data_IF_926507694984
#
_entry.id   IF_926507694984
#
_cell.length_a   1.000
_cell.length_b   1.000
_cell.length_c   1.000
_cell.angle_alpha   90.00
_cell.angle_beta   90.00
_cell.angle_gamma   90.00
#
_symmetry.space_group_name_H-M   'P 1'
#
loop_
_entity.id
_entity.type
_entity.pdbx_description
1 polymer ?
#
# COMPACT_ATOMS: atom_id res chain seq x y z
N UNK A 1 -34.22 24.00 -6.54
CA UNK A 1 -33.97 22.79 -6.15
C UNK A 1 -32.79 22.22 -5.68
N UNK A 2 -33.52 21.17 -4.61
CA UNK A 2 -32.57 20.63 -3.31
C UNK A 2 -32.30 19.09 -4.08
N UNK A 3 -30.49 18.70 -3.75
CA UNK A 3 -30.48 17.74 -2.97
C UNK A 3 -29.29 18.17 -2.11
N UNK A 4 -29.51 17.69 -1.28
CA UNK A 4 -28.59 17.77 0.17
C UNK A 4 -27.83 16.15 0.11
N UNK A 5 -27.08 15.27 0.33
CA UNK A 5 -26.68 14.29 1.02
C UNK A 5 -25.30 13.35 0.34
N UNK A 6 -24.35 13.11 1.58
CA UNK A 6 -24.32 13.52 2.45
C UNK A 6 -22.56 12.93 3.04
N UNK A 7 -22.05 13.28 4.17
CA UNK A 7 -21.09 13.59 4.79
C UNK A 7 -20.92 12.04 5.38
N UNK A 8 -19.76 11.15 4.66
CA UNK A 8 -19.90 10.10 5.11
C UNK A 8 -18.45 10.16 5.29
N UNK A 9 -17.73 10.71 6.37
CA UNK A 9 -16.28 10.86 6.95
C UNK A 9 -16.09 9.29 6.94
N UNK A 10 -15.62 8.73 6.20
CA UNK A 10 -14.77 7.41 5.95
C UNK A 10 -13.88 7.84 7.05
N UNK A 11 -13.92 7.72 8.16
CA UNK A 11 -12.77 7.56 9.59
C UNK A 11 -11.02 7.21 8.02
N UNK A 12 -10.51 8.05 8.09
CA UNK A 12 -9.64 7.52 6.96
C UNK A 12 -8.46 6.79 7.79
N UNK A 13 -8.39 5.40 7.16
CA UNK A 13 -7.31 4.59 7.98
C UNK A 13 -6.25 5.34 8.47
N UNK A 14 -5.69 5.18 9.56
CA UNK A 14 -4.69 6.02 10.48
C UNK A 14 -3.55 5.49 9.14
N UNK A 15 -3.33 6.79 8.55
CA UNK A 15 -1.91 6.67 7.43
C UNK A 15 -0.79 5.47 8.71
N UNK A 16 -1.02 4.15 8.48
CA UNK A 16 -0.14 3.53 8.82
C UNK A 16 1.80 3.82 8.74
N UNK A 17 2.55 4.14 9.04
CA UNK A 17 3.64 4.47 8.57
C UNK A 17 4.15 3.27 8.66
N UNK A 18 4.95 3.26 7.79
CA UNK A 18 6.00 1.76 7.33
C UNK A 18 6.88 1.75 8.09
N UNK A 19 7.47 0.66 9.09
CA UNK A 19 8.62 0.61 9.81
C UNK A 19 9.96 1.08 8.85
N UNK A 20 11.30 1.42 9.30
CA UNK A 20 12.61 0.84 8.46
C UNK A 20 12.67 0.09 7.77
N UNK A 21 12.55 -1.56 8.60
CA UNK A 21 12.63 -2.58 7.81
C UNK A 21 11.76 -2.95 6.81
N UNK A 22 10.79 -2.03 6.89
CA UNK A 22 9.58 -2.47 5.68
C UNK A 22 9.94 -1.64 4.70
N UNK A 23 10.49 -0.51 5.19
CA UNK A 23 10.42 0.80 3.45
C UNK A 23 11.92 -0.71 2.75
N UNK A 24 12.51 -0.40 3.75
CA UNK A 24 14.18 -1.26 2.89
C UNK A 24 13.73 -2.71 2.44
N UNK A 25 12.83 -3.02 2.61
CA UNK A 25 12.64 -4.40 1.86
C UNK A 25 11.78 -4.09 0.68
N UNK A 26 10.76 -3.01 0.72
CA UNK A 26 9.92 -2.65 -0.03
C UNK A 26 11.04 -1.98 -1.31
N UNK A 27 12.16 -0.78 -0.84
CA UNK A 27 13.15 -0.68 -1.77
C UNK A 27 13.58 -1.51 -2.66
N UNK A 28 14.31 -2.64 -1.46
CA UNK A 28 15.26 -3.41 -2.48
C UNK A 28 14.31 -4.22 -3.24
N UNK A 29 13.50 -4.42 -3.24
CA UNK A 29 12.21 -5.50 -3.91
C UNK A 29 11.87 -4.50 -5.60
N UNK A 30 11.89 -3.33 -5.04
CA UNK A 30 11.28 -2.13 -6.20
C UNK A 30 12.50 -2.02 -7.19
N UNK A 31 13.59 -1.94 -6.45
CA UNK A 31 15.18 -1.87 -7.20
C UNK A 31 15.17 -2.90 -8.39
N UNK A 32 14.82 -3.85 -8.26
CA UNK A 32 15.41 -5.20 -8.53
C UNK A 32 13.67 -5.27 -9.68
N UNK A 33 12.76 -4.91 -9.18
CA UNK A 33 11.41 -5.14 -9.95
C UNK A 33 10.40 -4.62 -9.87
N UNK A 34 10.34 -3.64 -10.82
CA UNK A 34 9.76 -1.98 -11.21
C UNK A 34 8.19 -2.41 -10.85
N UNK A 35 7.36 -3.43 -11.20
CA UNK A 35 6.60 -4.57 -11.42
C UNK A 35 6.06 -5.49 -10.86
N UNK A 36 5.25 -5.61 -9.75
CA UNK A 36 4.90 -6.92 -8.96
C UNK A 36 4.03 -7.95 -9.95
N UNK A 37 4.43 -8.93 -10.23
CA UNK A 37 2.68 -9.98 -10.22
C UNK A 37 1.82 -10.05 -8.72
N UNK A 38 0.70 -10.70 -8.99
CA UNK A 38 -0.56 -10.66 -7.92
C UNK A 38 0.36 -11.65 -6.73
N UNK A 39 0.82 -13.11 -7.18
CA UNK A 39 2.03 -13.79 -6.34
C UNK A 39 2.53 -12.94 -5.86
N UNK A 40 4.16 -12.26 -6.44
CA UNK A 40 4.63 -11.79 -5.44
C UNK A 40 4.48 -10.24 -4.47
N UNK A 41 3.58 -9.87 -5.34
CA UNK A 41 2.66 -9.10 -4.13
C UNK A 41 1.90 -9.43 -2.83
N UNK A 42 1.20 -10.57 -3.15
CA UNK A 42 1.05 -11.15 -1.65
C UNK A 42 2.12 -11.81 -1.16
N UNK A 43 3.15 -12.30 -1.45
CA UNK A 43 4.10 -13.29 -0.62
C UNK A 43 4.94 -11.67 0.08
N UNK A 44 5.48 -10.73 -1.15
CA UNK A 44 5.88 -9.38 0.24
C UNK A 44 4.95 -8.60 1.23
N UNK A 45 3.56 -8.99 0.62
CA UNK A 45 2.89 -8.48 1.98
C UNK A 45 2.65 -9.26 3.01
N UNK A 46 2.63 -10.87 2.99
CA UNK A 46 2.80 -11.72 4.00
C UNK A 46 4.37 -11.44 4.69
N UNK A 47 5.33 -11.47 3.88
CA UNK A 47 6.76 -11.16 4.37
C UNK A 47 7.01 -10.08 5.49
N UNK A 48 5.96 -8.81 5.08
CA UNK A 48 6.11 -7.66 5.76
C UNK A 48 5.10 -7.32 6.57
N UNK A 49 3.74 -8.23 6.72
CA UNK A 49 3.28 -7.80 7.88
C UNK A 49 2.22 -6.88 7.09
N UNK A 50 1.74 -6.89 6.03
CA UNK A 50 1.23 -5.63 5.10
C UNK A 50 0.04 -6.42 4.39
N UNK A 51 -1.10 -5.68 4.20
CA UNK A 51 -1.85 -5.64 3.14
C UNK A 51 -1.61 -5.61 1.76
N UNK A 52 -1.75 -6.80 1.20
CA UNK A 52 -1.99 -6.63 -0.56
C UNK A 52 -1.93 -5.11 -0.88
N UNK A 53 -2.73 -4.23 -0.80
CA UNK A 53 -3.29 -3.05 -1.18
C UNK A 53 -2.59 -2.22 -0.66
N UNK A 54 -1.85 -1.98 0.24
CA UNK A 54 -0.53 -1.15 0.88
C UNK A 54 0.89 -1.40 0.28
N UNK A 55 0.83 -2.67 -0.36
CA UNK A 55 2.18 -3.19 -1.30
C UNK A 55 1.93 -1.97 -2.57
N UNK A 56 0.90 -2.33 -3.24
CA UNK A 56 0.41 -1.96 -3.79
C UNK A 56 0.45 -0.38 -4.08
N UNK A 57 -0.42 0.45 -3.27
CA UNK A 57 -0.41 1.70 -3.02
C UNK A 57 1.52 2.18 -3.29
N UNK A 58 2.15 1.28 -2.27
CA UNK A 58 3.62 1.98 -2.42
C UNK A 58 4.34 1.76 -3.14
N UNK A 59 4.00 0.71 -3.85
CA UNK A 59 4.62 0.43 -5.62
C UNK A 59 4.19 1.66 -6.41
N UNK A 60 2.67 1.87 -6.21
CA UNK A 60 2.00 2.98 -7.52
C UNK A 60 2.53 4.57 -6.99
N UNK A 61 3.09 4.29 -6.09
CA UNK A 61 3.89 6.01 -5.65
C UNK A 61 5.28 6.03 -5.34
N UNK A 62 5.63 4.72 -5.78
CA UNK A 62 7.45 5.06 -5.75
C UNK A 62 7.74 5.11 -7.56
N UNK A 63 7.00 4.34 -8.28
CA UNK A 63 7.18 4.68 -9.95
C UNK A 63 7.18 5.76 -10.14
#
# INVERSE_FOLDING_TARGET
LNTSSGLSKKQRKARTAFTDHQLQTLEKSFERQKYLSVQDRMELANKLGLSDTQVKTWYQNRR
#
